data_IF_307947582057
#
_entry.id   IF_307947582057
#
_cell.length_a   1.000
_cell.length_b   1.000
_cell.length_c   1.000
_cell.angle_alpha   90.00
_cell.angle_beta   90.00
_cell.angle_gamma   90.00
#
_symmetry.space_group_name_H-M   'P 1'
#
loop_
_entity.id
_entity.type
_entity.pdbx_description
1 polymer ?
#
# COMPACT_ATOMS: atom_id res chain seq x y z
N UNK A 1 -4.11 2.60 -15.04
CA UNK A 1 -4.80 2.03 -16.72
C UNK A 1 -3.84 1.12 -17.24
N UNK A 2 -2.80 1.04 -16.91
CA UNK A 2 -1.81 -0.02 -17.56
C UNK A 2 -1.67 -1.68 -17.18
N UNK A 3 -2.02 -1.56 -15.83
CA UNK A 3 -1.88 -2.53 -15.53
C UNK A 3 -3.56 -3.80 -15.58
N UNK A 4 -4.26 -2.72 -15.57
CA UNK A 4 -6.16 -2.63 -15.73
C UNK A 4 -5.92 -3.45 -17.51
N UNK A 5 -5.49 -2.57 -18.06
CA UNK A 5 -5.23 -3.04 -19.49
C UNK A 5 -4.61 -4.07 -19.92
N UNK A 6 -3.43 -4.39 -19.12
CA UNK A 6 -2.75 -6.06 -19.04
C UNK A 6 -3.69 -7.16 -18.50
N UNK A 7 -4.33 -6.77 -17.67
CA UNK A 7 -5.36 -8.31 -16.76
C UNK A 7 -6.47 -8.21 -17.86
N UNK A 8 -7.14 -7.25 -18.59
CA UNK A 8 -8.14 -7.11 -19.85
C UNK A 8 -7.05 -8.11 -21.13
N UNK A 9 -6.37 -7.94 -21.48
CA UNK A 9 -5.55 -8.26 -22.24
C UNK A 9 -5.39 -9.88 -21.98
N UNK A 10 -5.13 -10.34 -20.69
CA UNK A 10 -4.99 -11.40 -20.41
C UNK A 10 -6.23 -12.46 -20.47
N UNK A 11 -7.01 -11.28 -19.99
CA UNK A 11 -8.32 -12.14 -19.75
C UNK A 11 -9.47 -12.68 -21.10
N UNK A 12 -8.98 -11.38 -22.55
CA UNK A 12 -9.94 -11.68 -23.26
C UNK A 12 -8.98 -12.34 -24.58
N UNK A 13 -7.24 -12.61 -24.12
CA UNK A 13 -6.44 -13.62 -25.60
C UNK A 13 -5.91 -14.66 -24.70
N UNK A 14 -6.02 -14.73 -23.19
CA UNK A 14 -5.67 -16.21 -22.95
C UNK A 14 -6.09 -16.92 -21.64
N UNK A 15 -7.77 -15.90 -21.66
CA UNK A 15 -8.60 -16.77 -21.08
C UNK A 15 -8.90 -16.95 -19.00
N UNK A 16 -7.83 -15.99 -18.95
CA UNK A 16 -7.68 -15.59 -17.22
C UNK A 16 -8.87 -15.63 -16.72
N UNK A 17 -9.08 -16.14 -15.47
CA UNK A 17 -10.69 -16.35 -14.51
C UNK A 17 -10.12 -15.15 -13.56
N UNK A 18 -10.73 -14.24 -13.98
CA UNK A 18 -10.28 -12.38 -12.63
C UNK A 18 -10.87 -13.21 -11.06
N UNK A 19 -11.42 -14.39 -10.51
CA UNK A 19 -11.91 -14.92 -9.94
C UNK A 19 -11.06 -16.13 -9.04
N UNK A 20 -9.49 -16.15 -9.83
CA UNK A 20 -8.57 -16.34 -9.33
C UNK A 20 -7.68 -15.95 -9.42
N UNK A 21 -7.55 -14.35 -9.87
CA UNK A 21 -6.81 -13.29 -10.01
C UNK A 21 -5.95 -12.76 -8.40
N UNK A 22 -4.80 -12.81 -7.92
CA UNK A 22 -4.56 -12.22 -6.60
C UNK A 22 -3.37 -10.93 -7.50
N UNK A 23 -4.20 -9.53 -6.84
CA UNK A 23 -3.32 -8.71 -6.79
C UNK A 23 -2.67 -8.01 -5.28
N UNK A 24 -1.06 -7.57 -5.62
CA UNK A 24 -0.52 -7.76 -4.40
C UNK A 24 0.58 -6.08 -4.81
N UNK A 25 0.03 -5.31 -3.53
CA UNK A 25 0.86 -3.89 -3.94
C UNK A 25 1.52 -3.57 -2.80
N UNK A 26 2.74 -3.19 -2.53
CA UNK A 26 3.55 -2.34 -1.79
C UNK A 26 3.04 -0.89 -1.82
N UNK A 27 3.11 -0.52 -0.89
CA UNK A 27 2.78 1.44 -1.21
C UNK A 27 2.07 2.07 -1.78
N UNK A 28 2.47 2.99 -2.70
CA UNK A 28 1.65 3.65 -3.81
C UNK A 28 1.57 2.07 -4.68
N UNK A 29 1.77 0.76 -4.99
CA UNK A 29 1.21 0.19 -5.66
C UNK A 29 0.34 -0.36 -4.83
N UNK A 30 -0.11 -0.47 -3.85
CA UNK A 30 -1.28 -0.97 -3.07
C UNK A 30 -2.64 -0.47 -3.84
N UNK A 31 -2.28 0.92 -4.14
CA UNK A 31 -3.50 1.76 -4.35
C UNK A 31 -3.67 1.51 -5.96
N UNK A 32 -2.14 1.38 -6.67
CA UNK A 32 -2.28 0.67 -7.95
C UNK A 32 -2.76 -0.09 -7.97
N UNK A 33 -3.22 -1.37 -7.20
CA UNK A 33 -3.92 -2.81 -7.39
C UNK A 33 -5.22 -2.41 -7.01
N UNK A 34 -5.85 -1.46 -6.07
CA UNK A 34 -6.58 -1.13 -5.77
C UNK A 34 -7.66 -0.27 -6.84
N UNK A 35 -6.76 0.28 -7.53
CA UNK A 35 -7.39 1.00 -8.96
C UNK A 35 -7.83 -0.07 -10.06
N UNK A 36 -6.55 -1.31 -9.99
CA UNK A 36 -6.81 -1.88 -11.10
C UNK A 36 -8.28 -2.38 -10.96
N UNK A 37 -8.10 -3.03 -9.53
CA UNK A 37 -9.62 -4.25 -9.28
C UNK A 37 -10.64 -3.25 -9.24
N UNK A 38 -10.82 -2.21 -9.02
CA UNK A 38 -11.75 -1.23 -9.25
C UNK A 38 -12.06 -1.11 -10.85
N UNK A 39 -10.86 -1.13 -12.03
CA UNK A 39 -11.40 -1.10 -13.19
C UNK A 39 -12.11 -2.34 -13.82
N UNK A 40 -12.10 -3.52 -13.10
CA UNK A 40 -11.90 -5.39 -13.66
C UNK A 40 -12.85 -5.76 -12.74
N UNK A 41 -13.85 -5.64 -12.69
CA UNK A 41 -15.15 -6.42 -11.39
C UNK A 41 -14.51 -7.84 -11.20
N UNK A 42 -14.71 -8.55 -9.90
CA UNK A 42 -15.05 -10.03 -9.67
C UNK A 42 -13.21 -10.30 -9.54
N UNK A 43 -12.53 -9.42 -9.36
CA UNK A 43 -10.85 -10.02 -8.76
C UNK A 43 -11.16 -10.67 -7.36
N UNK A 44 -10.87 -11.79 -6.86
CA UNK A 44 -10.85 -12.48 -6.04
C UNK A 44 -10.30 -12.23 -4.94
N UNK A 45 -8.46 -11.69 -4.78
CA UNK A 45 -7.88 -10.94 -3.72
C UNK A 45 -7.01 -9.97 -3.87
N UNK A 46 -7.07 -9.34 -2.89
CA UNK A 46 -5.99 -7.94 -2.92
C UNK A 46 -5.27 -7.92 -1.31
N UNK A 47 -3.99 -8.11 -1.60
CA UNK A 47 -3.04 -7.29 -0.55
C UNK A 47 -2.38 -6.96 -0.59
N UNK A 48 -2.50 -5.91 0.46
CA UNK A 48 -2.03 -4.64 0.72
C UNK A 48 -1.05 -4.52 1.46
N UNK A 49 -0.04 -3.83 1.08
CA UNK A 49 1.28 -4.18 1.74
C UNK A 49 1.57 -2.58 2.22
N UNK A 50 1.04 -1.84 3.51
CA UNK A 50 1.44 -0.54 3.81
C UNK A 50 0.65 0.28 3.14
N UNK A 51 -0.58 0.51 2.41
CA UNK A 51 -0.95 1.33 1.38
C UNK A 51 -0.55 2.67 1.90
N UNK A 52 -0.17 3.59 0.52
CA UNK A 52 0.25 4.84 0.74
C UNK A 52 -0.66 5.89 0.92
N UNK A 53 -0.51 6.42 2.16
CA UNK A 53 -1.40 7.61 2.45
C UNK A 53 -1.38 8.87 2.17
N UNK A 54 -0.13 9.35 1.74
CA UNK A 54 -0.29 10.95 1.07
C UNK A 54 -1.36 10.50 -0.22
N UNK A 55 -2.22 11.56 -0.14
CA UNK A 55 -3.25 11.67 -1.21
C UNK A 55 -4.47 10.62 -1.46
N UNK A 56 -4.35 10.07 -0.51
CA UNK A 56 -5.45 8.74 -0.47
C UNK A 56 -5.97 8.68 1.00
N UNK A 57 -5.64 8.86 2.41
CA UNK A 57 -6.33 8.84 3.50
C UNK A 57 -7.36 9.68 3.12
N UNK A 58 -8.73 9.42 4.17
CA UNK A 58 -9.94 10.27 4.19
C UNK A 58 -10.28 10.67 2.64
N UNK A 59 -9.60 10.53 1.43
CA UNK A 59 -10.35 10.37 0.61
C UNK A 59 -11.60 9.67 0.09
N UNK A 60 -12.66 9.52 -0.36
CA UNK A 60 -13.84 8.94 -1.20
C UNK A 60 -13.07 7.41 -0.96
N UNK A 61 -14.39 6.38 -1.48
CA UNK A 61 -13.83 4.89 -1.59
C UNK A 61 -13.26 4.60 -3.11
N UNK A 62 -13.72 5.80 -3.96
CA UNK A 62 -13.34 5.96 -5.45
C UNK A 62 -11.41 6.24 -5.55
N UNK A 63 -11.03 6.90 -4.95
CA UNK A 63 -9.81 7.50 -4.67
C UNK A 63 -9.02 6.41 -4.23
N UNK A 64 -8.85 5.61 -3.05
CA UNK A 64 -8.43 5.00 -2.30
C UNK A 64 -8.59 3.25 -2.24
N UNK A 65 -7.74 2.22 -1.97
CA UNK A 65 -8.05 0.98 -1.32
C UNK A 65 -9.17 1.12 -0.42
N UNK A 66 -10.03 0.40 -0.89
CA UNK A 66 -11.11 -0.43 -0.13
C UNK A 66 -11.51 -1.83 -0.21
N UNK A 67 -12.33 -2.37 0.66
CA UNK A 67 -12.78 -3.66 1.32
C UNK A 67 -13.39 -4.20 -0.16
N UNK A 68 -14.72 -3.39 -0.60
CA UNK A 68 -15.39 -3.19 -1.98
C UNK A 68 -14.13 -3.66 -3.42
N UNK A 69 -12.66 -3.37 -3.45
CA UNK A 69 -12.03 -3.64 -4.55
C UNK A 69 -11.81 -4.97 -5.05
N UNK A 70 -11.81 -5.94 -4.31
CA UNK A 70 -11.93 -7.68 -4.29
C UNK A 70 -12.85 -8.73 -3.36
N UNK A 71 -13.05 -9.88 -3.75
CA UNK A 71 -13.77 -10.59 -3.59
C UNK A 71 -13.13 -10.68 -1.42
N UNK A 72 -11.89 -10.32 -1.22
CA UNK A 72 -11.13 -10.30 0.17
C UNK A 72 -9.86 -9.57 0.23
N UNK A 73 -9.99 -8.75 0.68
CA UNK A 73 -9.09 -7.78 0.95
C UNK A 73 -7.96 -7.69 2.05
N UNK A 74 -6.83 -8.15 1.97
CA UNK A 74 -6.16 -7.92 2.91
C UNK A 74 -5.20 -6.43 3.33
N UNK A 75 -4.85 -6.05 4.33
CA UNK A 75 -4.11 -4.90 4.03
C UNK A 75 -3.16 -5.25 5.81
N UNK A 76 -1.80 -4.68 5.27
CA UNK A 76 -0.77 -5.05 6.68
C UNK A 76 -0.41 -3.55 6.49
N UNK A 77 -0.79 -3.35 7.77
CA UNK A 77 -0.09 -1.80 8.43
C UNK A 77 0.92 -2.00 9.29
N UNK A 78 2.34 -1.19 8.81
CA UNK A 78 3.85 -1.20 9.12
C UNK A 78 4.35 0.15 9.54
N UNK A 79 3.43 1.53 8.69
CA UNK A 79 3.64 2.82 9.23
C UNK A 79 2.42 3.44 9.07
N UNK A 80 1.41 3.13 10.32
CA UNK A 80 0.11 3.88 10.22
C UNK A 80 0.22 5.20 10.65
N UNK A 81 1.40 6.13 10.86
CA UNK A 81 1.45 6.99 11.42
C UNK A 81 0.88 8.37 10.50
N UNK A 82 0.66 9.31 11.15
CA UNK A 82 0.30 10.82 10.27
C UNK A 82 1.79 10.93 8.71
N UNK A 83 1.61 11.42 7.45
CA UNK A 83 2.53 11.53 7.32
C UNK A 83 3.54 12.50 7.62
N UNK A 84 2.58 13.88 8.20
CA UNK A 84 3.33 15.10 8.64
C UNK A 84 2.91 15.06 10.22
N UNK A 85 3.49 15.30 11.48
CA UNK A 85 4.77 15.32 11.43
C UNK A 85 5.63 14.23 11.42
N UNK A 86 4.78 12.95 11.32
CA UNK A 86 5.76 12.00 12.14
C UNK A 86 6.56 10.84 11.05
N UNK A 87 6.19 10.79 9.31
CA UNK A 87 6.56 10.29 8.56
C UNK A 87 6.00 9.01 8.19
N UNK A 88 5.21 9.04 8.56
CA UNK A 88 4.14 7.23 8.07
C UNK A 88 3.56 7.71 7.13
N UNK A 89 4.23 6.83 6.33
CA UNK A 89 3.87 6.52 4.83
C UNK A 89 2.31 5.43 4.92
N UNK A 90 2.17 4.57 5.16
CA UNK A 90 1.41 3.57 5.31
C UNK A 90 -0.24 4.35 5.41
N UNK A 91 -1.47 4.03 5.20
CA UNK A 91 -2.71 4.27 5.74
C UNK A 91 -3.09 4.21 7.01
N UNK A 92 -3.82 4.86 7.49
CA UNK A 92 -4.10 4.67 9.24
C UNK A 92 -5.36 4.16 9.25
N UNK A 93 -6.16 4.39 8.77
CA UNK A 93 -7.07 3.70 8.70
C UNK A 93 -7.57 2.19 8.10
N UNK A 94 -8.32 1.60 8.70
CA UNK A 94 -8.66 -0.15 8.27
C UNK A 94 -9.86 0.19 6.83
N UNK A 95 -8.61 -0.44 5.68
CA UNK A 95 -9.63 -0.43 4.75
C UNK A 95 -9.79 -2.05 3.88
N UNK A 96 -8.97 -2.66 4.53
CA UNK A 96 -9.43 -4.20 4.14
C UNK A 96 -10.81 -5.13 4.82
N UNK A 97 -11.24 -5.89 4.46
CA UNK A 97 -11.80 -7.00 5.04
C UNK A 97 -11.49 -7.71 6.13
N UNK A 98 -9.66 -7.70 6.04
CA UNK A 98 -8.87 -7.75 7.41
C UNK A 98 -7.65 -6.86 7.63
N UNK A 99 -7.53 -6.36 8.97
CA UNK A 99 -6.09 -5.26 8.49
C UNK A 99 -5.73 -5.53 9.94
N UNK A 100 -3.85 -5.95 9.67
CA UNK A 100 -3.33 -6.14 10.47
C UNK A 100 -2.59 -4.72 10.52
N UNK A 101 -2.32 -4.93 12.33
CA UNK A 101 -1.11 -3.76 12.77
C UNK A 101 -0.05 -3.82 12.93
N UNK A 102 0.88 -4.72 12.97
CA UNK A 102 2.03 -5.16 12.72
C UNK A 102 2.57 -4.35 13.91
N UNK A 103 2.79 -5.00 15.28
CA UNK A 103 3.55 -4.52 16.18
C UNK A 103 2.98 -3.21 16.42
N UNK A 104 1.35 -3.27 16.55
CA UNK A 104 0.93 -1.90 16.90
C UNK A 104 0.51 -1.11 15.32
N UNK A 105 1.26 -1.32 14.46
CA UNK A 105 1.24 -0.57 12.88
C UNK A 105 2.07 0.12 13.12
N UNK A 106 3.14 0.96 13.90
CA UNK A 106 3.08 2.41 13.87
C UNK A 106 4.54 2.38 13.85
N UNK A 107 5.77 2.21 14.42
CA UNK A 107 7.23 2.14 14.10
C UNK A 107 7.60 0.57 14.19
N UNK A 108 8.02 -0.10 13.69
CA UNK A 108 8.54 -1.55 13.45
C UNK A 108 10.20 -1.39 14.00
N UNK A 109 10.01 -2.22 14.85
CA UNK A 109 11.30 -3.05 15.22
C UNK A 109 12.49 -2.47 14.52
N UNK A 110 13.61 -2.02 15.56
CA UNK A 110 14.84 -1.50 14.90
C UNK A 110 14.60 0.02 13.53
N UNK A 111 13.19 -0.08 13.98
CA UNK A 111 13.22 1.90 12.77
C UNK A 111 13.39 2.88 13.88
N UNK A 112 14.52 3.72 12.98
CA UNK A 112 14.58 5.11 13.96
C UNK A 112 14.51 6.37 12.53
N UNK A 113 13.52 6.94 12.98
CA UNK A 113 13.21 8.18 12.07
C UNK A 113 14.03 9.43 12.69
N UNK A 114 14.94 9.95 12.22
CA UNK A 114 15.34 11.72 12.68
C UNK A 114 13.91 12.44 12.84
N UNK A 115 13.99 13.11 13.85
CA UNK A 115 13.12 13.94 14.23
C UNK A 115 13.07 15.27 13.03
N UNK A 116 12.23 15.16 11.95
CA UNK A 116 12.46 15.95 10.64
C UNK A 116 11.24 16.61 10.82
N UNK A 117 11.78 18.31 11.86
CA UNK A 117 10.54 19.46 11.44
C UNK A 117 10.59 20.36 10.46
N UNK A 118 11.39 19.75 9.77
CA UNK A 118 11.54 20.52 8.24
C UNK A 118 10.63 20.13 6.91
N UNK A 119 10.27 18.81 7.21
CA UNK A 119 9.25 18.46 6.21
C UNK A 119 7.79 18.87 6.14
N UNK A 120 7.18 20.04 5.79
CA UNK A 120 6.01 20.27 5.48
C UNK A 120 5.12 19.83 4.17
N UNK A 121 5.49 18.85 3.40
CA UNK A 121 4.64 18.42 2.60
C UNK A 121 5.58 17.53 2.01
N UNK A 122 4.74 16.35 1.10
CA UNK A 122 5.92 15.51 0.20
C UNK A 122 6.78 16.04 -0.89
N UNK A 123 6.54 17.65 -1.08
CA UNK A 123 7.67 17.93 -2.29
C UNK A 123 8.83 18.54 -1.39
N UNK A 124 9.00 18.90 0.06
CA UNK A 124 9.77 18.62 0.42
C UNK A 124 11.26 17.73 1.27
N UNK A 125 10.70 16.50 0.77
CA UNK A 125 11.37 15.53 0.07
C UNK A 125 12.45 15.29 -0.59
N UNK A 126 11.66 16.39 -1.90
CA UNK A 126 13.03 16.47 -2.88
C UNK A 126 14.17 17.19 -2.62
N UNK A 127 14.35 17.81 -1.41
CA UNK A 127 15.45 18.62 -0.58
C UNK A 127 16.85 17.95 -0.43
N UNK A 128 15.98 16.16 0.23
CA UNK A 128 17.11 15.43 0.72
C UNK A 128 17.64 14.31 -0.30
N UNK A 129 19.11 14.17 -0.19
CA UNK A 129 19.24 13.19 -1.32
C UNK A 129 18.47 11.39 -1.13
N UNK A 130 17.97 11.27 -2.47
CA UNK A 130 17.36 9.84 -2.34
C UNK A 130 18.11 8.61 -1.29
N UNK A 131 19.00 8.17 -1.57
CA UNK A 131 19.82 7.42 -0.53
C UNK A 131 18.47 7.33 0.53
N UNK A 132 18.82 8.66 1.76
CA UNK A 132 18.26 9.28 2.74
C UNK A 132 16.41 9.05 3.12
N UNK A 133 15.88 9.51 1.51
CA UNK A 133 14.18 9.20 1.63
C UNK A 133 14.15 8.01 1.57
N UNK A 134 14.99 6.87 0.95
CA UNK A 134 14.82 5.53 0.72
C UNK A 134 15.35 5.14 1.92
N UNK A 135 16.07 5.22 3.08
CA UNK A 135 16.13 4.83 4.31
C UNK A 135 15.11 4.67 4.67
N UNK A 136 14.69 6.18 4.93
CA UNK A 136 13.43 6.67 5.54
C UNK A 136 12.12 6.02 5.45
N UNK A 137 11.81 5.80 4.14
CA UNK A 137 11.01 4.78 3.16
C UNK A 137 11.17 3.75 4.12
N UNK A 138 11.98 2.89 3.83
CA UNK A 138 12.26 1.52 3.09
C UNK A 138 12.33 0.65 4.89
N UNK A 139 12.24 1.85 5.87
CA UNK A 139 11.95 0.74 7.61
C UNK A 139 11.01 0.19 7.78
N UNK A 140 10.24 1.43 8.28
CA UNK A 140 8.82 0.62 9.01
C UNK A 140 7.80 0.64 7.75
N UNK A 141 7.61 1.15 6.54
CA UNK A 141 7.11 1.03 5.74
C UNK A 141 7.65 -0.48 4.84
N UNK A 142 8.89 -0.63 4.87
CA UNK A 142 8.75 -1.63 4.12
C UNK A 142 8.85 -3.41 4.40
N UNK A 143 8.65 -3.04 6.17
CA UNK A 143 8.47 -4.19 7.22
C UNK A 143 7.29 -4.87 6.74
N UNK A 144 6.19 -4.06 5.52
CA UNK A 144 4.79 -4.87 5.51
C UNK A 144 5.13 -6.14 4.09
N UNK A 145 6.27 -5.77 3.16
CA UNK A 145 5.99 -6.75 2.13
C UNK A 145 7.47 -7.80 2.88
N UNK A 146 8.18 -7.43 3.61
CA UNK A 146 9.19 -8.37 4.29
C UNK A 146 8.51 -9.40 5.68
N UNK A 147 7.60 -9.24 6.12
CA UNK A 147 6.98 -9.74 7.08
C UNK A 147 5.72 -10.89 6.36
N UNK A 148 5.41 -10.48 4.68
CA UNK A 148 4.42 -11.18 4.12
C UNK A 148 5.48 -12.02 3.05
N UNK A 149 6.65 -11.85 2.96
CA UNK A 149 7.63 -12.77 2.04
C UNK A 149 8.15 -13.78 3.40
N UNK A 150 8.18 -13.36 4.73
CA UNK A 150 8.57 -14.95 5.62
C UNK A 150 7.42 -15.81 5.50
N UNK A 151 5.79 -15.41 5.96
CA UNK A 151 5.21 -15.99 5.79
C UNK A 151 4.98 -17.06 4.56
N UNK A 152 5.11 -16.92 3.10
CA UNK A 152 5.59 -18.13 2.26
C UNK A 152 6.29 -18.35 1.89
N UNK A 153 7.31 -18.84 2.96
CA UNK A 153 8.74 -19.82 3.46
C UNK A 153 7.63 -21.00 4.05
#
# INVERSE_FOLDING_TARGET
AELARFVKYLQEQQGLQVDNLHLMGHSLGAQISAYTAKAIPGIYRLTAMDAAQPGFEGQAKEVRLDKDDASFVEVIHTNALPFLPTLGFGLILPHGHVDFYMNGGLRQPGCHLPDITEIKSIKDLTKFPVEIVNMWVSCSHGRAYEYYSQVLR
#
